data_IF_078422535929
#
_entry.id   IF_078422535929
#
_cell.length_a   1.000
_cell.length_b   1.000
_cell.length_c   1.000
_cell.angle_alpha   90.00
_cell.angle_beta   90.00
_cell.angle_gamma   90.00
#
_symmetry.space_group_name_H-M   'P 1'
#
loop_
_entity.id
_entity.type
_entity.pdbx_description
1 polymer ?
#
# COMPACT_ATOMS: atom_id res chain seq x y z
N UNK A 1 26.97 6.21 -4.67
CA UNK A 1 25.12 7.11 -5.00
C UNK A 1 24.92 6.45 -6.27
N UNK A 2 24.25 5.76 -6.89
CA UNK A 2 23.62 5.21 -7.90
C UNK A 2 22.33 5.55 -8.00
N UNK A 3 21.67 6.43 -8.67
CA UNK A 3 20.26 6.79 -8.92
C UNK A 3 19.62 5.70 -9.62
N UNK A 4 18.09 5.50 -9.35
CA UNK A 4 17.60 4.77 -10.52
C UNK A 4 16.70 5.54 -10.97
N UNK A 5 17.33 5.86 -12.29
CA UNK A 5 15.97 6.42 -12.91
C UNK A 5 15.47 5.18 -13.57
N UNK A 6 14.13 5.28 -13.54
CA UNK A 6 13.33 4.06 -14.45
C UNK A 6 12.98 5.22 -15.96
N UNK A 7 14.11 5.12 -16.76
CA UNK A 7 13.75 5.43 -18.16
C UNK A 7 12.81 4.30 -19.14
N UNK A 8 11.85 4.52 -19.31
CA UNK A 8 11.14 3.84 -20.26
C UNK A 8 11.43 3.92 -21.48
N UNK A 9 12.34 3.12 -21.90
CA UNK A 9 12.63 3.13 -23.70
C UNK A 9 12.04 2.24 -24.23
N UNK A 10 10.88 3.33 -24.88
CA UNK A 10 10.23 2.94 -25.93
C UNK A 10 11.08 3.33 -27.58
N UNK A 11 11.90 1.98 -28.32
CA UNK A 11 12.19 1.46 -29.33
C UNK A 11 11.60 1.81 -30.27
N UNK A 12 11.95 2.90 -30.69
CA UNK A 12 10.82 3.09 -32.10
C UNK A 12 12.08 4.16 -33.42
N UNK A 13 12.80 2.89 -33.70
CA UNK A 13 13.67 3.65 -35.08
C UNK A 13 14.04 4.61 -35.43
N UNK A 14 14.22 5.95 -36.00
CA UNK A 14 14.15 6.65 -36.97
C UNK A 14 15.33 7.09 -37.70
N UNK A 15 15.50 6.89 -38.74
CA UNK A 15 17.02 7.58 -39.60
C UNK A 15 16.25 6.97 -41.28
N UNK A 16 15.83 8.30 -41.55
CA UNK A 16 16.81 9.11 -42.67
C UNK A 16 16.87 9.16 -43.69
N UNK A 17 15.80 9.37 -44.67
CA UNK A 17 16.56 9.91 -46.28
C UNK A 17 15.50 10.14 -47.23
N UNK A 18 14.85 11.13 -47.69
CA UNK A 18 14.39 11.80 -48.60
C UNK A 18 13.28 11.13 -49.60
N UNK A 19 12.54 12.59 -49.83
CA UNK A 19 11.24 12.54 -51.11
C UNK A 19 9.93 13.30 -50.54
N UNK A 20 10.01 14.70 -51.01
CA UNK A 20 9.06 15.85 -51.06
C UNK A 20 7.79 14.98 -52.03
N UNK A 21 6.95 14.75 -51.34
CA UNK A 21 5.61 14.64 -52.24
C UNK A 21 4.27 14.81 -50.72
N UNK A 22 3.69 16.37 -51.35
CA UNK A 22 2.86 16.28 -50.33
C UNK A 22 1.34 15.23 -50.47
N UNK A 23 0.67 14.86 -49.98
CA UNK A 23 -0.80 14.03 -50.18
C UNK A 23 -1.19 14.04 -48.52
N UNK A 24 -2.56 15.04 -48.24
CA UNK A 24 -3.37 14.57 -47.52
C UNK A 24 -3.35 14.15 -46.15
N UNK A 25 -3.26 14.77 -44.89
CA UNK A 25 -3.96 14.90 -43.79
C UNK A 25 -4.27 16.26 -43.23
N UNK A 26 -5.26 16.81 -44.27
CA UNK A 26 -6.25 17.55 -43.75
C UNK A 26 -7.07 17.43 -43.58
N UNK A 27 -8.00 16.79 -42.10
CA UNK A 27 -9.14 16.70 -41.67
C UNK A 27 -9.06 15.67 -40.48
N UNK A 28 -10.26 16.21 -39.50
CA UNK A 28 -10.23 15.83 -38.33
C UNK A 28 -9.77 15.44 -37.03
N UNK A 29 -9.56 16.65 -36.36
CA UNK A 29 -9.05 16.63 -35.08
C UNK A 29 -10.44 17.65 -34.78
N UNK A 30 -11.49 16.37 -34.18
CA UNK A 30 -12.76 16.89 -33.67
C UNK A 30 -12.13 18.35 -32.75
N UNK A 31 -12.79 19.46 -32.63
CA UNK A 31 -12.90 20.48 -31.80
C UNK A 31 -12.62 20.19 -30.17
N UNK A 32 -13.73 19.31 -30.41
CA UNK A 32 -14.15 18.51 -29.28
C UNK A 32 -12.80 17.69 -28.28
N UNK A 33 -12.15 17.04 -29.16
CA UNK A 33 -10.74 16.22 -28.25
C UNK A 33 -9.66 16.80 -27.83
N UNK A 34 -9.80 18.20 -28.91
CA UNK A 34 -8.78 19.51 -28.49
C UNK A 34 -9.08 20.09 -26.72
N UNK A 35 -10.37 20.21 -26.20
CA UNK A 35 -10.77 20.67 -25.43
C UNK A 35 -10.73 19.69 -24.34
N UNK A 36 -10.86 18.11 -24.58
CA UNK A 36 -10.88 17.26 -23.59
C UNK A 36 -9.23 17.37 -22.83
N UNK A 37 -8.65 17.03 -23.97
CA UNK A 37 -6.76 16.96 -23.77
C UNK A 37 -6.69 18.09 -22.69
N UNK A 38 -7.22 19.67 -22.48
CA UNK A 38 -6.69 20.42 -21.93
C UNK A 38 -7.21 20.25 -20.81
N UNK A 39 -8.27 19.91 -21.14
CA UNK A 39 -9.36 19.47 -19.38
C UNK A 39 -8.96 18.51 -19.01
N UNK A 40 -8.00 17.26 -19.14
CA UNK A 40 -7.21 15.88 -18.91
C UNK A 40 -5.72 16.55 -18.14
N UNK A 41 -5.54 17.42 -18.95
CA UNK A 41 -3.77 18.15 -18.15
C UNK A 41 -4.36 19.16 -17.03
N UNK A 42 -5.33 19.54 -16.97
CA UNK A 42 -6.00 20.18 -16.01
C UNK A 42 -6.10 19.70 -14.66
N UNK A 43 -7.04 18.66 -15.47
CA UNK A 43 -7.48 17.77 -14.08
C UNK A 43 -6.19 17.14 -13.18
N UNK A 44 -5.24 16.58 -14.21
CA UNK A 44 -3.78 16.39 -13.84
C UNK A 44 -3.48 17.11 -12.85
N UNK A 45 -3.22 18.19 -13.16
CA UNK A 45 -2.34 19.38 -11.73
C UNK A 45 -2.72 19.61 -10.72
N UNK A 46 -3.70 18.78 -10.48
CA UNK A 46 -4.29 18.67 -8.99
C UNK A 46 -4.04 16.87 -8.77
N UNK A 47 -2.83 16.41 -8.53
CA UNK A 47 -2.43 15.43 -8.15
C UNK A 47 -1.98 15.87 -6.47
N UNK A 48 -3.20 16.09 -6.25
CA UNK A 48 -3.17 15.93 -4.56
C UNK A 48 -2.86 14.18 -4.73
N UNK A 49 -1.48 14.21 -3.85
CA UNK A 49 -0.58 12.60 -4.11
C UNK A 49 -1.74 12.15 -2.74
N UNK A 50 -2.91 11.19 -2.91
CA UNK A 50 -3.61 10.54 -2.26
C UNK A 50 -2.77 9.57 -1.53
N UNK A 51 -1.97 10.32 -0.85
CA UNK A 51 -1.03 9.21 -0.13
C UNK A 51 -2.03 8.75 0.82
N UNK A 52 -2.79 7.01 0.61
CA UNK A 52 -3.25 6.35 1.94
C UNK A 52 -1.97 5.52 2.73
N UNK A 53 -2.46 5.19 3.72
CA UNK A 53 -1.84 4.25 4.60
C UNK A 53 -1.01 2.90 4.11
N UNK A 54 -1.97 2.89 3.10
CA UNK A 54 -1.14 1.17 2.21
C UNK A 54 -0.21 2.05 1.03
N UNK A 55 -0.35 3.16 0.80
CA UNK A 55 0.51 3.10 -0.54
C UNK A 55 1.64 3.74 0.36
N UNK A 56 1.46 4.33 1.50
CA UNK A 56 2.90 4.76 2.46
C UNK A 56 3.74 3.68 2.60
N UNK A 57 2.89 2.50 3.07
CA UNK A 57 3.67 1.21 3.99
C UNK A 57 4.11 0.49 2.48
N UNK A 58 3.98 0.40 1.34
CA UNK A 58 4.22 0.15 0.31
C UNK A 58 5.50 1.11 -0.12
N UNK A 59 5.42 2.23 0.00
CA UNK A 59 6.84 2.64 -0.18
C UNK A 59 7.80 2.56 0.56
N UNK A 60 7.26 2.79 1.86
CA UNK A 60 8.50 2.04 3.27
C UNK A 60 9.16 0.38 2.20
N UNK A 61 8.28 -0.02 2.64
CA UNK A 61 8.67 -1.77 1.83
C UNK A 61 9.75 -1.32 0.57
N UNK A 62 9.28 -0.84 -0.33
CA UNK A 62 10.29 -0.46 -1.22
C UNK A 62 11.53 -0.14 -1.55
N UNK A 63 11.55 1.24 -0.32
CA UNK A 63 12.47 1.91 0.09
C UNK A 63 13.84 1.00 1.05
N UNK A 64 13.13 0.39 2.31
CA UNK A 64 13.74 -0.40 3.00
C UNK A 64 14.30 -1.51 2.41
N UNK A 65 13.68 -2.24 1.42
CA UNK A 65 14.08 -3.57 1.10
C UNK A 65 14.65 -3.38 -0.31
N UNK A 66 14.34 -2.89 -1.28
CA UNK A 66 14.32 -2.65 -2.60
C UNK A 66 13.01 -3.34 -3.37
N UNK A 67 12.88 -3.85 -2.72
CA UNK A 67 11.63 -5.01 -3.58
C UNK A 67 10.05 -4.04 -3.45
N UNK A 68 9.44 -4.54 -4.77
CA UNK A 68 7.84 -4.46 -4.75
C UNK A 68 7.52 -4.48 -3.83
N UNK A 69 6.22 -4.11 -3.41
CA UNK A 69 5.35 -4.34 -2.76
C UNK A 69 4.34 -5.32 -2.93
N UNK A 70 3.66 -5.40 -3.60
CA UNK A 70 2.52 -5.90 -4.74
C UNK A 70 2.87 -6.80 -4.88
N UNK A 71 4.40 -7.07 -6.05
CA UNK A 71 5.36 -8.21 -6.29
C UNK A 71 5.93 -8.95 -5.35
N UNK A 72 5.94 -9.05 -4.52
CA UNK A 72 7.02 -9.94 -3.34
C UNK A 72 5.80 -10.18 -2.48
N UNK A 73 5.20 -9.58 -1.64
CA UNK A 73 4.79 -10.26 -0.51
C UNK A 73 3.21 -9.83 -0.40
N UNK A 74 2.19 -9.51 -1.58
CA UNK A 74 1.03 -9.94 -1.60
C UNK A 74 0.62 -11.69 -1.79
N UNK A 75 -0.23 -11.80 -1.47
CA UNK A 75 0.08 -13.46 -1.23
C UNK A 75 1.26 -14.49 -0.68
N UNK A 76 1.86 -13.61 -0.21
CA UNK A 76 3.29 -14.39 0.32
C UNK A 76 2.69 -15.29 1.65
N UNK A 77 3.56 -16.62 1.60
CA UNK A 77 3.08 -17.39 2.93
C UNK A 77 1.45 -17.51 3.41
N UNK A 78 1.13 -17.68 4.58
CA UNK A 78 0.04 -17.86 5.24
C UNK A 78 -0.61 -16.17 5.80
N UNK A 79 0.53 -14.92 5.65
CA UNK A 79 0.45 -13.65 6.72
C UNK A 79 0.13 -12.57 5.44
N UNK A 80 0.89 -12.91 4.61
CA UNK A 80 1.46 -11.69 3.69
C UNK A 80 -0.06 -11.39 2.93
N UNK A 81 -1.10 -10.62 3.28
CA UNK A 81 -2.35 -10.03 2.16
C UNK A 81 -3.10 -9.98 2.91
N UNK A 82 -4.44 -10.01 2.41
CA UNK A 82 -5.53 -10.12 2.87
C UNK A 82 -6.07 -11.48 3.49
N UNK A 83 -6.20 -10.86 4.91
CA UNK A 83 -6.15 -12.29 6.32
C UNK A 83 -5.30 -13.07 6.53
N UNK A 84 -5.58 -13.85 7.11
CA UNK A 84 -3.87 -14.75 7.80
C UNK A 84 -4.75 -15.74 8.84
N UNK A 85 -4.08 -16.85 8.62
CA UNK A 85 -4.49 -17.65 9.53
C UNK A 85 -3.18 -18.90 9.63
N UNK A 86 -3.29 -19.77 10.60
CA UNK A 86 -2.70 -21.21 10.55
C UNK A 86 -1.24 -20.59 11.11
N UNK A 87 -0.22 -21.70 10.61
CA UNK A 87 1.21 -20.85 10.87
C UNK A 87 1.96 -20.30 10.06
N UNK A 88 2.84 -19.06 10.49
CA UNK A 88 3.51 -18.70 9.29
C UNK A 88 4.65 -19.65 8.94
N UNK A 89 4.98 -19.44 7.77
CA UNK A 89 5.88 -19.84 6.79
C UNK A 89 6.67 -20.01 7.05
N UNK A 90 7.08 -19.29 7.09
CA UNK A 90 9.24 -18.81 7.45
C UNK A 90 9.29 -17.07 7.88
N UNK A 91 10.79 -16.61 7.92
CA UNK A 91 10.91 -15.29 8.34
C UNK A 91 10.38 -14.56 7.48
N UNK A 92 9.68 -14.11 6.75
CA UNK A 92 9.34 -13.22 6.12
C UNK A 92 7.32 -13.33 6.07
N UNK A 93 7.29 -14.77 6.38
CA UNK A 93 5.37 -14.94 6.55
C UNK A 93 5.56 -14.27 7.99
N UNK A 94 6.54 -14.16 8.59
CA UNK A 94 6.48 -14.52 10.34
C UNK A 94 6.23 -12.61 10.75
N UNK A 95 7.20 -11.52 9.63
CA UNK A 95 6.66 -10.37 10.04
C UNK A 95 5.68 -9.78 9.74
N UNK A 96 4.63 -10.56 8.59
CA UNK A 96 3.12 -10.61 8.38
C UNK A 96 2.06 -10.83 9.59
N UNK A 97 2.67 -11.62 10.15
CA UNK A 97 2.21 -12.14 10.88
C UNK A 97 2.15 -11.31 12.13
N UNK A 98 3.02 -10.35 12.41
CA UNK A 98 3.81 -9.92 13.14
C UNK A 98 3.05 -8.38 13.11
N UNK A 99 2.97 -8.26 11.60
CA UNK A 99 2.71 -6.68 11.37
C UNK A 99 0.89 -6.83 11.27
N UNK A 100 0.24 -7.93 11.49
CA UNK A 100 -1.09 -8.02 11.40
C UNK A 100 -1.65 -8.24 13.26
N UNK A 101 -0.80 -8.50 13.71
CA UNK A 101 -0.73 -8.48 15.38
C UNK A 101 -0.96 -6.66 15.87
N UNK A 102 -0.03 -6.57 15.04
CA UNK A 102 -0.14 -4.73 15.54
C UNK A 102 -0.88 -4.20 14.93
N UNK A 103 -1.69 -4.00 13.76
CA UNK A 103 -2.68 -3.80 13.30
C UNK A 103 -3.90 -3.99 13.96
N UNK A 104 -4.08 -5.67 14.86
CA UNK A 104 -5.05 -5.69 15.13
C UNK A 104 -5.26 -4.87 16.71
N UNK A 105 -4.31 -5.11 17.57
CA UNK A 105 -4.01 -3.99 18.42
C UNK A 105 -4.55 -2.74 18.51
N UNK A 106 -4.14 -2.24 17.25
CA UNK A 106 -4.58 -0.50 17.16
C UNK A 106 -6.28 -0.49 16.50
N UNK A 107 -6.75 -1.53 16.00
CA UNK A 107 -8.32 -1.71 16.00
C UNK A 107 -8.84 -1.81 17.62
N UNK A 108 -8.22 -2.51 18.81
CA UNK A 108 -8.67 -2.16 19.66
C UNK A 108 -8.53 -1.13 20.39
N UNK A 109 -7.20 -0.23 19.85
CA UNK A 109 -7.59 1.10 20.20
C UNK A 109 -8.21 2.07 19.80
N UNK A 110 -8.95 1.84 18.83
CA UNK A 110 -10.09 2.77 17.78
C UNK A 110 -9.12 3.32 17.12
N UNK A 111 -7.84 2.70 16.18
CA UNK A 111 -7.23 3.20 15.39
C UNK A 111 -7.61 2.41 13.78
N UNK A 112 -6.88 3.02 13.00
CA UNK A 112 -8.06 2.42 11.46
C UNK A 112 -6.74 2.70 11.00
N UNK A 113 -5.60 1.73 11.09
CA UNK A 113 -4.10 1.16 9.81
C UNK A 113 -4.52 1.65 8.70
N UNK A 114 -5.80 0.97 8.22
CA UNK A 114 -6.57 1.39 6.38
C UNK A 114 -6.54 2.91 5.97
N UNK A 115 -6.83 3.59 6.62
CA UNK A 115 -6.56 5.41 6.44
C UNK A 115 -6.20 6.31 7.59
N UNK A 116 -5.51 5.53 8.46
CA UNK A 116 -4.74 6.79 9.40
C UNK A 116 -3.81 6.77 8.67
N UNK A 117 -3.62 8.29 8.04
CA UNK A 117 -2.96 8.68 7.17
C UNK A 117 -1.35 9.24 8.08
N UNK A 118 0.13 8.83 7.62
CA UNK A 118 0.99 8.75 8.45
C UNK A 118 2.04 9.26 7.59
N UNK A 119 3.14 10.34 8.06
CA UNK A 119 4.26 10.73 7.41
C UNK A 119 5.48 10.32 7.91
N UNK A 120 6.49 9.79 7.40
CA UNK A 120 7.79 9.52 7.64
C UNK A 120 8.84 9.82 7.14
N UNK A 121 10.02 9.96 7.20
CA UNK A 121 11.29 9.76 6.97
C UNK A 121 12.09 8.87 6.54
N UNK A 122 13.14 8.54 5.87
CA UNK A 122 14.04 7.70 5.91
C UNK A 122 15.44 8.27 5.92
N UNK A 123 16.38 7.95 6.76
CA UNK A 123 17.65 8.70 7.15
C UNK A 123 18.70 7.07 7.43
N UNK A 124 19.26 6.50 6.43
CA UNK A 124 20.65 5.75 6.57
C UNK A 124 20.05 4.31 6.60
N UNK A 125 19.03 4.07 6.10
CA UNK A 125 17.74 3.02 5.78
C UNK A 125 17.53 2.69 6.91
N UNK A 126 17.02 3.78 7.82
CA UNK A 126 16.20 3.84 8.85
C UNK A 126 15.08 4.20 8.60
N UNK A 127 13.78 4.21 9.07
CA UNK A 127 12.44 5.00 8.89
C UNK A 127 12.45 5.81 10.19
N UNK A 128 11.86 6.89 10.44
CA UNK A 128 11.43 7.83 11.41
C UNK A 128 10.26 8.27 10.82
N UNK A 129 9.41 7.61 12.11
CA UNK A 129 7.94 8.62 12.15
C UNK A 129 7.59 9.59 12.61
N UNK A 130 7.33 10.49 12.17
CA UNK A 130 6.99 12.17 12.34
C UNK A 130 5.87 11.99 13.43
N UNK A 131 6.57 12.54 14.70
CA UNK A 131 6.06 12.77 16.07
C UNK A 131 6.02 11.62 17.34
N UNK A 132 7.01 10.94 17.10
CA UNK A 132 7.47 9.32 17.80
C UNK A 132 7.83 10.59 19.24
N UNK A 133 7.69 10.30 20.17
CA UNK A 133 7.49 9.31 21.33
C UNK A 133 5.87 8.46 21.84
N UNK A 134 5.38 9.68 21.45
CA UNK A 134 3.42 9.15 21.83
C UNK A 134 2.69 10.71 21.68
N UNK A 135 1.99 9.67 20.00
CA UNK A 135 0.88 10.75 19.80
C UNK A 135 -0.16 10.01 18.79
N UNK A 136 -1.65 9.84 19.35
CA UNK A 136 -2.22 9.32 17.62
C UNK A 136 -2.40 8.32 17.22
N UNK A 137 -3.37 8.33 16.44
CA UNK A 137 -2.96 7.00 15.53
C UNK A 137 -2.00 6.65 14.26
N UNK A 138 -1.92 8.22 13.40
CA UNK A 138 -1.06 8.02 12.66
C UNK A 138 0.45 7.15 12.50
N UNK A 139 0.54 8.12 14.11
CA UNK A 139 2.63 7.38 14.51
C UNK A 139 2.45 5.97 14.68
N UNK A 140 1.36 5.51 15.52
CA UNK A 140 1.65 4.15 15.69
C UNK A 140 1.24 3.15 14.80
N UNK A 141 0.23 3.21 13.76
CA UNK A 141 0.26 2.87 12.39
C UNK A 141 1.91 3.18 11.25
N UNK A 142 2.55 3.96 11.43
CA UNK A 142 3.70 4.18 10.92
C UNK A 142 4.75 3.18 11.86
N UNK A 143 4.83 2.94 12.76
CA UNK A 143 5.49 2.25 13.64
C UNK A 143 5.61 1.11 13.37
N UNK A 144 3.65 0.41 13.37
CA UNK A 144 3.68 -0.98 12.69
C UNK A 144 4.24 -1.43 11.66
N UNK A 145 4.02 -0.33 10.47
CA UNK A 145 4.71 -0.54 8.97
C UNK A 145 6.18 -0.60 9.05
N UNK A 146 6.70 0.38 9.94
CA UNK A 146 8.47 0.61 10.24
C UNK A 146 8.97 -0.81 10.33
N UNK A 147 8.34 -1.13 11.64
CA UNK A 147 8.82 -2.50 12.25
C UNK A 147 8.84 -3.53 11.22
N UNK A 148 7.36 -3.90 10.32
CA UNK A 148 7.24 -4.76 9.53
C UNK A 148 8.22 -4.62 8.03
N UNK A 149 8.69 -3.36 7.83
CA UNK A 149 9.50 -2.91 6.41
C UNK A 149 11.09 -3.31 7.07
N UNK A 150 11.52 -3.24 8.34
CA UNK A 150 12.76 -3.55 8.91
C UNK A 150 13.00 -5.35 9.03
N UNK A 151 11.67 -5.75 9.33
CA UNK A 151 11.93 -7.14 9.61
C UNK A 151 11.99 -7.70 8.04
N UNK A 152 11.35 -7.68 7.17
CA UNK A 152 11.44 -7.65 5.70
C UNK A 152 12.57 -7.58 5.20
N UNK A 153 13.69 -7.05 5.30
CA UNK A 153 14.75 -6.16 5.31
C UNK A 153 15.77 -7.48 5.91
N UNK A 154 15.33 -7.90 7.01
CA UNK A 154 15.87 -9.10 7.70
C UNK A 154 16.03 -9.94 7.54
N UNK A 155 14.60 -10.82 6.92
CA UNK A 155 14.09 -11.67 6.53
C UNK A 155 14.81 -12.11 5.02
N UNK A 156 15.29 -11.17 4.13
CA UNK A 156 15.15 -11.44 2.77
C UNK A 156 16.48 -12.30 2.39
N UNK A 157 17.48 -12.26 3.14
CA UNK A 157 18.31 -13.47 2.98
C UNK A 157 17.32 -15.08 2.98
N UNK A 158 16.51 -15.43 3.50
CA UNK A 158 15.52 -16.16 4.02
C UNK A 158 14.79 -16.30 2.81
N UNK A 159 13.97 -15.36 2.01
CA UNK A 159 13.06 -14.96 1.28
C UNK A 159 12.79 -16.27 0.36
N UNK A 160 11.95 -17.07 0.32
CA UNK A 160 11.43 -18.22 -0.75
C UNK A 160 10.40 -18.13 -1.50
N UNK A 161 10.71 -18.17 -3.08
CA UNK A 161 9.86 -17.78 -4.23
C UNK A 161 8.84 -18.77 -4.26
N UNK A 162 9.15 -20.06 -3.48
CA UNK A 162 8.12 -20.67 -3.52
C UNK A 162 7.01 -20.49 -2.83
N UNK A 163 6.97 -19.70 -1.88
CA UNK A 163 5.87 -19.12 -0.79
C UNK A 163 5.09 -17.90 -1.39
N UNK A 164 5.10 -17.68 -2.41
CA UNK A 164 4.52 -16.72 -3.52
C UNK A 164 3.42 -17.04 -3.63
N UNK A 165 1.82 -16.56 -4.08
CA UNK A 165 0.75 -16.93 -4.30
C UNK A 165 0.41 -18.34 -3.44
N UNK A 166 0.72 -18.41 -2.31
CA UNK A 166 0.25 -19.42 -1.27
C UNK A 166 -0.92 -20.04 -0.87
N UNK A 167 -1.50 -20.82 -1.03
CA UNK A 167 -2.87 -21.28 -1.45
C UNK A 167 -3.43 -21.16 -0.21
N UNK A 168 -4.09 -20.49 0.39
CA UNK A 168 -4.85 -20.17 2.45
C UNK A 168 -5.37 -21.80 2.60
N UNK A 169 -5.73 -22.60 2.04
CA UNK A 169 -6.41 -24.01 2.05
C UNK A 169 -4.71 -24.75 3.12
N UNK A 170 -3.95 -23.97 2.62
CA UNK A 170 -2.61 -24.98 3.14
C UNK A 170 -2.06 -24.74 4.85
N UNK A 171 -2.89 -23.24 4.99
CA UNK A 171 -2.75 -22.42 6.36
C UNK A 171 -3.65 -23.23 7.59
N UNK A 172 -3.27 -24.32 7.60
CA UNK A 172 -4.12 -25.00 8.75
C UNK A 172 -3.73 -25.45 10.32
N UNK A 173 -2.40 -25.11 10.92
CA UNK A 173 -2.10 -25.36 11.90
C UNK A 173 -1.96 -23.97 12.95
N UNK A 174 -2.17 -24.23 14.23
CA UNK A 174 -2.50 -23.54 15.02
C UNK A 174 -1.35 -21.86 15.06
N UNK A 175 -1.42 -20.33 14.97
CA UNK A 175 -1.11 -19.53 15.08
C UNK A 175 -0.45 -19.61 16.43
N UNK A 176 0.86 -18.99 16.46
CA UNK A 176 1.73 -18.66 17.65
C UNK A 176 0.96 -17.73 18.33
N UNK A 177 1.04 -17.12 19.79
CA UNK A 177 0.27 -16.50 20.32
C UNK A 177 1.16 -14.84 19.65
N UNK A 178 0.29 -13.72 19.77
CA UNK A 178 1.13 -12.19 18.95
C UNK A 178 2.00 -12.29 20.52
N UNK A 179 3.57 -11.12 19.93
CA UNK A 179 3.97 -11.26 20.66
C UNK A 179 3.11 -9.93 21.75
N UNK A 180 3.97 -9.94 22.80
CA UNK A 180 4.11 -9.07 23.97
C UNK A 180 3.44 -7.60 23.66
N UNK A 181 2.67 -7.17 24.24
CA UNK A 181 2.63 -5.55 23.87
C UNK A 181 1.87 -5.09 22.28
N UNK A 182 1.35 -6.57 21.37
CA UNK A 182 1.01 -5.89 20.20
C UNK A 182 -0.41 -7.27 20.03
N UNK A 183 -1.09 -6.55 20.84
CA UNK A 183 -2.43 -7.13 21.04
C UNK A 183 -2.95 -8.54 21.03
N UNK A 184 -3.88 -9.30 21.03
CA UNK A 184 -4.03 -10.63 20.80
C UNK A 184 -4.84 -11.05 19.58
N UNK A 185 -4.33 -12.13 18.66
CA UNK A 185 -4.67 -12.85 17.80
C UNK A 185 -6.40 -13.32 18.33
N UNK A 186 -7.01 -12.95 18.11
CA UNK A 186 -9.16 -13.73 18.74
C UNK A 186 -8.94 -13.97 17.20
N UNK A 187 -9.22 -15.51 17.01
CA UNK A 187 -10.09 -16.07 16.23
C UNK A 187 -11.15 -14.86 15.97
N UNK A 188 -11.53 -14.62 14.41
CA UNK A 188 -12.61 -14.14 14.66
C UNK A 188 -12.81 -12.34 14.03
N UNK A 189 -11.49 -11.77 14.35
CA UNK A 189 -11.31 -10.54 14.68
C UNK A 189 -11.54 -9.69 13.19
N UNK A 190 -11.06 -11.14 12.16
CA UNK A 190 -11.51 -10.37 10.60
C UNK A 190 -13.01 -10.38 10.04
N UNK A 191 -13.87 -11.03 10.21
CA UNK A 191 -15.51 -10.60 10.51
C UNK A 191 -15.89 -9.45 11.33
N UNK A 192 -15.21 -9.35 12.57
CA UNK A 192 -15.93 -8.15 12.74
C UNK A 192 -14.77 -6.58 12.24
N UNK A 193 -13.73 -6.79 12.26
CA UNK A 193 -13.03 -5.69 11.36
C UNK A 193 -13.52 -5.47 9.71
N UNK A 194 -14.53 -6.13 8.81
CA UNK A 194 -14.79 -6.40 7.96
C UNK A 194 -16.55 -5.42 8.17
N UNK A 195 -16.35 -5.76 9.45
CA UNK A 195 -18.31 -5.02 9.83
C UNK A 195 -18.20 -3.71 10.42
N UNK A 196 -16.99 -3.49 11.32
CA UNK A 196 -16.23 -1.98 11.39
C UNK A 196 -16.37 -1.16 10.40
N UNK A 197 -15.52 -1.32 9.32
CA UNK A 197 -15.05 -0.75 8.17
C UNK A 197 -16.07 -0.47 7.69
N UNK A 198 -17.12 -1.56 7.36
CA UNK A 198 -18.88 -1.11 6.50
C UNK A 198 -19.10 0.01 7.49
N UNK A 199 -19.30 0.22 8.78
CA UNK A 199 -19.94 1.17 9.75
C UNK A 199 -19.08 2.12 9.82
N UNK A 200 -18.30 2.12 8.97
CA UNK A 200 -17.34 3.61 9.08
C UNK A 200 -17.32 4.49 8.15
N UNK A 201 -17.22 3.13 6.92
CA UNK A 201 -17.93 3.67 5.50
C UNK A 201 -19.10 4.21 5.63
N UNK A 202 -20.30 3.58 6.25
CA UNK A 202 -21.46 4.10 6.69
C UNK A 202 -21.59 5.29 7.03
N UNK A 203 -20.78 5.68 7.99
CA UNK A 203 -21.03 6.32 8.96
C UNK A 203 -20.42 8.28 8.03
N UNK A 204 -19.54 7.98 7.10
CA UNK A 204 -18.76 8.83 6.44
C UNK A 204 -19.52 9.31 5.25
N UNK A 205 -20.56 8.09 4.33
CA UNK A 205 -21.52 8.44 3.77
C UNK A 205 -22.51 9.33 4.34
N UNK A 206 -22.91 9.22 5.65
CA UNK A 206 -24.20 9.71 6.35
C UNK A 206 -23.60 11.39 6.53
N UNK A 207 -22.49 11.89 6.73
CA UNK A 207 -22.19 12.90 7.11
C UNK A 207 -22.01 13.75 6.10
N UNK A 208 -22.19 13.34 4.72
CA UNK A 208 -21.96 14.04 3.39
C UNK A 208 -23.58 14.27 3.26
N UNK A 209 -24.33 13.71 3.68
CA UNK A 209 -25.70 13.98 3.58
C UNK A 209 -27.08 14.39 3.96
N UNK A 210 -26.54 15.46 5.35
CA UNK A 210 -27.35 15.88 5.83
C UNK A 210 -26.56 17.70 5.64
N UNK A 211 -26.61 18.58 4.56
CA UNK A 211 -26.44 19.25 4.15
C UNK A 211 -27.15 19.79 3.07
N UNK A 212 -28.23 20.30 2.98
CA UNK A 212 -29.10 20.83 2.18
C UNK A 212 -31.10 20.68 2.78
N UNK A 213 -30.99 21.68 3.38
CA UNK A 213 -32.43 21.88 4.12
C UNK A 213 -32.43 23.23 4.53
N UNK A 214 -33.01 24.44 4.06
CA UNK A 214 -33.46 26.09 4.40
C UNK A 214 -32.60 26.67 3.45
N UNK A 215 -33.22 27.49 2.74
CA UNK A 215 -34.44 28.32 3.17
C UNK A 215 -34.68 28.35 1.65
#
# INVERSE_FOLDING_TARGET
MQECNFTVEIAAQNGLGVGHENVMYEGLLVPAMKRLFLLVILVASVSDTINSSPLHFSRMIQRITGKNALIYFIGYGCYCGKEGKGKPRDKTDMCCYNHDCCYDSLYMQKCHPLIDHYTFTIVNDDVFCENGEKSGCPTRVCECDREASLCFRKASRTYNKSLHHYPDLWCRENPPKCPPGKGTMHEGLWKKKTLMLKKNFGALTKQKGTGGKGI
#
